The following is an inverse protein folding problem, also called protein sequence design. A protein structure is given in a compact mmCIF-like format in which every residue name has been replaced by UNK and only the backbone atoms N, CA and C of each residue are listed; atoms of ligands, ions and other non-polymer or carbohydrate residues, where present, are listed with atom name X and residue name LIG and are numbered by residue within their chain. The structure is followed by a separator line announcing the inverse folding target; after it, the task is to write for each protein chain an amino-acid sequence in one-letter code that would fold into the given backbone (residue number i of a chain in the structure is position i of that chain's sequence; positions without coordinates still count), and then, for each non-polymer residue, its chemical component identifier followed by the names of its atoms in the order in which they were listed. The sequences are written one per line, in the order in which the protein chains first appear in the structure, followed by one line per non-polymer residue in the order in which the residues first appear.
data_IF_083212920547
#
_entry.id   IF_083212920547
#
_cell.length_a   1.000
_cell.length_b   1.000
_cell.length_c   1.000
_cell.angle_alpha   90.00
_cell.angle_beta   90.00
_cell.angle_gamma   90.00
#
_symmetry.space_group_name_H-M   'P 1'
#
loop_
_entity.id
_entity.type
_entity.pdbx_description
1 polymer ?
#
# COMPACT_ATOMS: atom_id res chain seq x y z
N UNK A 1 13.21 -9.93 -6.54
CA UNK A 1 12.71 -10.80 -5.47
C UNK A 1 13.14 -10.83 -4.31
N UNK A 2 12.51 -10.99 -3.31
CA UNK A 2 12.82 -11.30 -1.29
C UNK A 2 12.79 -12.81 -1.58
N UNK A 3 14.09 -13.03 -1.12
CA UNK A 3 13.90 -14.35 -0.85
C UNK A 3 13.38 -14.87 0.91
N UNK A 4 12.92 -16.49 0.04
CA UNK A 4 12.19 -16.69 1.42
C UNK A 4 13.13 -17.17 2.62
N UNK A 5 12.15 -17.18 3.83
CA UNK A 5 12.81 -17.54 4.83
C UNK A 5 13.61 -18.61 5.45
N UNK A 6 12.66 -19.48 4.98
CA UNK A 6 13.19 -21.13 4.68
C UNK A 6 12.56 -22.29 4.00
N UNK A 7 12.88 -22.94 3.30
CA UNK A 7 12.47 -24.05 2.41
C UNK A 7 10.93 -24.70 2.91
N UNK A 8 10.40 -24.80 2.16
CA UNK A 8 8.93 -25.62 2.42
C UNK A 8 7.80 -24.64 3.25
N UNK A 9 8.18 -23.30 3.90
CA UNK A 9 6.99 -22.63 4.00
C UNK A 9 6.01 -22.18 3.11
N UNK A 10 4.95 -21.55 3.71
CA UNK A 10 4.31 -20.48 2.67
C UNK A 10 4.88 -19.76 2.10
N UNK A 11 5.30 -18.77 2.50
CA UNK A 11 6.59 -17.90 1.72
C UNK A 11 7.26 -18.32 0.73
N UNK A 12 7.62 -19.73 0.41
CA UNK A 12 8.69 -19.94 -0.33
C UNK A 12 7.36 -19.96 -1.76
N UNK A 13 5.99 -20.49 -1.28
CA UNK A 13 5.52 -20.32 -2.85
C UNK A 13 4.92 -18.78 -3.17
N UNK A 14 5.46 -17.99 -2.53
CA UNK A 14 5.59 -16.43 -3.09
C UNK A 14 6.62 -15.75 -3.54
N UNK A 15 7.68 -15.91 -2.74
CA UNK A 15 8.83 -15.36 -2.80
C UNK A 15 9.10 -15.88 -4.44
N UNK A 16 9.49 -14.48 -4.74
CA UNK A 16 10.59 -13.82 -5.89
C UNK A 16 9.27 -13.96 -7.32
N UNK A 17 7.84 -14.79 -6.80
CA UNK A 17 6.92 -14.98 -8.39
C UNK A 17 6.90 -13.38 -8.83
N UNK A 18 6.72 -12.73 -8.23
CA UNK A 18 6.48 -11.29 -8.48
C UNK A 18 7.76 -10.71 -9.49
N UNK A 19 7.78 -10.12 -10.29
CA UNK A 19 8.91 -9.62 -10.99
C UNK A 19 8.75 -8.28 -10.85
N UNK A 20 9.97 -7.26 -11.11
CA UNK A 20 10.14 -5.32 -10.89
C UNK A 20 8.72 -4.90 -10.99
N UNK A 21 9.05 -5.16 -12.92
CA UNK A 21 8.05 -4.55 -13.65
C UNK A 21 6.49 -4.71 -13.12
N UNK A 22 5.96 -6.29 -13.32
CA UNK A 22 4.41 -6.08 -12.60
C UNK A 22 4.20 -5.61 -11.47
N UNK A 23 5.10 -5.62 -10.38
CA UNK A 23 4.48 -4.78 -9.10
C UNK A 23 4.70 -3.13 -9.76
N UNK A 24 5.49 -2.61 -10.41
CA UNK A 24 5.08 -1.56 -10.32
C UNK A 24 4.24 -0.88 -11.21
N UNK A 25 3.93 -1.78 -12.21
CA UNK A 25 2.31 -1.47 -12.70
C UNK A 25 1.68 -2.08 -12.20
N UNK A 26 1.28 -2.39 -11.61
CA UNK A 26 0.42 -2.85 -10.55
C UNK A 26 0.13 -1.75 -8.95
N UNK A 27 1.11 -1.70 -9.02
CA UNK A 27 1.36 -0.14 -7.86
C UNK A 27 0.83 1.00 -8.61
N UNK A 28 1.27 0.92 -9.83
CA UNK A 28 0.61 2.56 -10.33
C UNK A 28 -0.92 2.63 -10.97
N UNK A 29 -1.24 1.77 -11.44
CA UNK A 29 -2.79 1.52 -11.73
C UNK A 29 -3.84 0.77 -10.40
N UNK A 30 -3.13 0.70 -9.15
CA UNK A 30 -3.74 1.38 -7.50
C UNK A 30 -3.92 2.70 -7.48
N UNK A 31 -2.45 3.62 -7.83
CA UNK A 31 -2.58 4.82 -7.64
C UNK A 31 -3.37 5.72 -8.55
N UNK A 32 -3.43 5.03 -9.84
CA UNK A 32 -4.68 6.09 -10.38
C UNK A 32 -6.15 5.70 -10.37
N UNK A 33 -6.30 4.68 -9.74
CA UNK A 33 -7.51 3.70 -9.12
C UNK A 33 -7.82 5.09 -7.85
N UNK A 34 -7.13 4.98 -7.14
CA UNK A 34 -7.58 5.60 -5.83
C UNK A 34 -7.36 7.06 -6.21
N UNK A 35 -6.94 7.95 -7.08
CA UNK A 35 -6.95 8.50 -7.17
C UNK A 35 -7.94 9.49 -7.94
N UNK A 36 -8.57 8.20 -8.62
CA UNK A 36 -10.03 8.52 -9.72
C UNK A 36 -11.24 8.48 -8.69
N UNK A 37 -11.25 7.92 -7.88
CA UNK A 37 -12.38 7.28 -6.54
C UNK A 37 -11.67 8.62 -5.90
N UNK A 38 -11.02 9.62 -5.33
CA UNK A 38 -10.64 10.78 -4.38
C UNK A 38 -10.97 11.52 -5.38
N UNK A 39 -11.00 11.86 -6.82
CA UNK A 39 -11.62 12.77 -7.39
C UNK A 39 -13.28 12.95 -7.52
N UNK A 40 -13.87 11.50 -7.79
CA UNK A 40 -15.10 11.21 -7.80
C UNK A 40 -15.69 12.04 -6.55
N UNK A 41 -15.23 11.76 -5.74
CA UNK A 41 -15.84 11.79 -4.38
C UNK A 41 -15.59 13.49 -4.05
N UNK A 42 -15.49 13.89 -4.52
CA UNK A 42 -15.25 15.66 -4.71
C UNK A 42 -16.19 16.28 -5.55
N UNK A 43 -16.56 15.32 -5.86
CA UNK A 43 -18.46 15.85 -6.58
C UNK A 43 -19.46 16.18 -5.53
N UNK A 44 -19.49 15.22 -4.40
CA UNK A 44 -20.41 15.36 -4.18
C UNK A 44 -20.48 16.50 -2.77
N UNK A 45 -19.66 17.41 -2.51
CA UNK A 45 -19.57 18.28 -1.76
C UNK A 45 -19.50 19.59 -2.08
N UNK A 46 -18.66 19.62 -4.03
CA UNK A 46 -19.14 20.34 -4.73
C UNK A 46 -20.20 20.83 -5.46
N UNK A 47 -21.29 19.70 -5.57
CA UNK A 47 -22.64 19.91 -5.65
C UNK A 47 -23.59 20.34 -4.00
N UNK A 48 -23.14 20.54 -3.22
CA UNK A 48 -23.36 21.21 -1.88
C UNK A 48 -22.58 22.04 -1.63
N UNK A 49 -21.93 22.95 -2.60
CA UNK A 49 -21.56 23.95 -2.21
C UNK A 49 -20.39 24.51 -1.07
N UNK A 50 -19.58 23.46 -1.12
CA UNK A 50 -18.62 22.95 0.09
C UNK A 50 -17.16 23.11 -0.63
N UNK A 51 -16.50 23.71 -1.19
CA UNK A 51 -15.90 23.74 -1.93
C UNK A 51 -14.14 24.04 -1.45
N UNK A 52 -13.77 22.58 -0.53
CA UNK A 52 -12.33 22.62 -0.74
C UNK A 52 -11.70 22.34 -2.00
N UNK A 53 -10.54 22.62 -2.33
CA UNK A 53 -10.13 22.44 -3.46
C UNK A 53 -9.88 21.12 -4.14
N UNK A 54 -10.55 20.74 -5.48
CA UNK A 54 -10.43 19.18 -5.67
C UNK A 54 -9.63 18.47 -6.11
N UNK A 55 -8.23 18.74 -5.72
CA UNK A 55 -7.11 18.23 -5.59
C UNK A 55 -6.76 17.84 -4.27
N UNK A 56 -7.55 18.74 -2.94
CA UNK A 56 -7.04 17.83 -1.83
C UNK A 56 -7.59 16.40 -1.16
N UNK A 57 -8.49 16.11 -1.86
CA UNK A 57 -8.88 14.71 -1.39
C UNK A 57 -8.01 13.50 -2.27
N UNK A 58 -7.68 13.80 -3.23
CA UNK A 58 -6.61 13.26 -4.14
C UNK A 58 -5.31 13.02 -3.89
N UNK A 59 -4.18 14.28 -3.36
CA UNK A 59 -3.59 14.41 -2.59
C UNK A 59 -3.38 13.54 -0.99
N UNK A 60 -4.48 13.90 -0.31
CA UNK A 60 -4.97 12.81 0.84
C UNK A 60 -4.71 11.47 0.40
N UNK A 61 -5.63 10.83 -0.17
CA UNK A 61 -5.44 9.85 -0.73
C UNK A 61 -4.43 9.01 -1.10
N UNK A 62 -3.58 9.70 -2.20
CA UNK A 62 -2.18 8.98 -2.69
C UNK A 62 -1.59 9.29 -1.20
N UNK A 63 -1.66 10.30 -0.10
CA UNK A 63 0.05 10.36 0.56
C UNK A 63 -0.62 9.34 1.71
N UNK A 64 -1.91 8.63 2.41
CA UNK A 64 -2.18 7.60 3.09
C UNK A 64 -1.82 6.53 1.97
N UNK A 65 -1.97 6.55 0.90
CA UNK A 65 -1.56 5.11 0.62
C UNK A 65 0.11 5.27 0.16
N UNK A 66 0.88 5.76 0.14
CA UNK A 66 2.02 6.33 0.53
C UNK A 66 2.61 5.68 1.80
N UNK A 67 1.81 6.36 2.92
CA UNK A 67 2.37 6.35 4.42
C UNK A 67 1.87 4.49 4.47
N UNK A 68 0.73 3.76 3.71
CA UNK A 68 1.01 2.46 4.18
C UNK A 68 2.00 1.76 3.73
N UNK A 69 2.38 1.83 1.93
CA UNK A 69 3.30 1.37 1.71
C UNK A 69 4.71 1.57 2.26
N UNK A 70 5.30 2.59 2.70
CA UNK A 70 6.09 3.01 3.38
C UNK A 70 6.37 1.74 4.80
N UNK A 71 5.34 1.65 5.53
CA UNK A 71 5.35 1.39 6.90
C UNK A 71 5.37 -0.49 6.26
N UNK A 72 4.58 -0.45 5.59
CA UNK A 72 4.61 -2.49 5.14
C UNK A 72 5.89 -2.60 4.28
N UNK A 73 6.93 -1.98 3.92
CA UNK A 73 7.79 -1.34 3.42
C UNK A 73 9.20 -1.39 4.19
N UNK A 74 9.14 -0.98 5.52
CA UNK A 74 10.20 -0.82 6.85
C UNK A 74 10.00 -2.32 7.36
N UNK A 75 9.00 -2.49 7.81
CA UNK A 75 8.44 -3.69 8.71
C UNK A 75 9.19 -5.07 7.92
N UNK A 76 9.17 -4.99 5.97
CA UNK A 76 9.44 -5.98 5.19
C UNK A 76 11.10 -6.18 5.31
N UNK A 77 11.76 -4.64 5.27
CA UNK A 77 13.21 -5.06 5.30
C UNK A 77 13.55 -5.18 6.97
N UNK A 78 12.76 -5.36 7.87
CA UNK A 78 12.82 -5.71 9.82
C UNK A 78 12.90 -6.84 9.28
N UNK A 79 11.99 -7.83 8.71
CA UNK A 79 11.60 -9.04 8.80
C UNK A 79 13.11 -9.69 8.21
N UNK A 80 12.83 -9.13 6.99
CA UNK A 80 14.06 -10.08 5.97
C UNK A 80 15.63 -9.74 6.62
N UNK A 81 15.91 -9.01 7.78
CA UNK A 81 17.16 -8.65 8.08
C UNK A 81 17.19 -9.65 9.29
N UNK A 82 16.00 -9.69 10.00
CA UNK A 82 15.84 -10.84 11.42
C UNK A 82 15.50 -12.04 10.89
N UNK A 83 15.03 -12.59 9.90
CA UNK A 83 14.49 -13.69 9.36
C UNK A 83 15.21 -14.49 8.59
N UNK A 84 16.18 -13.97 7.72
CA UNK A 84 16.76 -14.31 6.66
C UNK A 84 15.80 -14.20 5.10
N UNK A 85 14.78 -13.92 5.57
CA UNK A 85 13.99 -13.81 4.16
C UNK A 85 11.88 -13.48 4.88
N UNK A 86 11.51 -13.57 3.80
CA UNK A 86 9.95 -13.72 4.30
C UNK A 86 9.37 -14.80 4.07
N UNK A 87 8.09 -15.06 4.62
CA UNK A 87 7.22 -15.59 5.24
C UNK A 87 5.78 -15.45 5.11
N UNK A 88 4.82 -16.69 5.54
CA UNK A 88 3.38 -16.44 5.50
C UNK A 88 2.78 -15.26 6.72
N UNK A 89 3.26 -15.32 7.54
CA UNK A 89 2.93 -14.84 8.73
C UNK A 89 3.64 -13.17 8.39
N UNK A 90 4.54 -13.11 7.62
CA UNK A 90 5.35 -11.76 7.24
C UNK A 90 4.52 -11.11 6.69
N UNK A 91 3.89 -11.64 5.26
CA UNK A 91 2.98 -11.17 4.33
C UNK A 91 1.63 -11.09 4.80
N UNK A 92 1.29 -11.63 5.42
CA UNK A 92 0.04 -11.15 6.49
C UNK A 92 0.12 -9.82 7.33
N UNK A 93 1.11 -9.80 8.55
CA UNK A 93 1.57 -8.82 8.57
C UNK A 93 1.86 -7.49 7.84
N UNK A 94 2.17 -7.38 6.81
CA UNK A 94 2.50 -6.61 5.84
C UNK A 94 1.09 -5.66 5.33
N UNK A 95 0.24 -6.80 4.75
CA UNK A 95 -0.90 -6.13 3.96
C UNK A 95 -2.12 -5.79 5.62
N UNK A 96 -1.98 -6.45 7.01
CA UNK A 96 -2.67 -5.64 7.98
C UNK A 96 -1.54 -4.17 8.34
N UNK A 97 -0.52 -3.91 8.12
CA UNK A 97 0.53 -2.72 8.74
C UNK A 97 0.17 -1.86 7.26
N UNK A 98 0.16 -2.53 5.91
CA UNK A 98 -0.14 -1.14 4.90
C UNK A 98 -1.20 -0.99 5.17
N UNK A 99 -2.23 -1.51 5.55
CA UNK A 99 -4.28 -1.34 5.63
C UNK A 99 -4.10 -0.20 6.74
N UNK A 100 -3.58 -0.72 7.79
CA UNK A 100 -3.61 0.17 9.36
C UNK A 100 -2.80 1.57 8.86
N UNK A 101 -2.01 1.60 8.60
CA UNK A 101 -1.32 2.55 7.86
C UNK A 101 -1.64 3.74 6.89
N UNK A 102 -2.34 3.12 6.50
CA UNK A 102 -2.98 3.85 5.39
C UNK A 102 -4.58 4.37 5.88
N UNK A 103 -5.01 3.50 6.20
CA UNK A 103 -6.58 4.48 7.28
C UNK A 103 -6.23 4.96 8.14
N UNK A 104 -5.25 5.26 9.09
CA UNK A 104 -4.63 5.57 9.92
C UNK A 104 -4.11 7.33 9.38
N UNK A 105 -3.58 7.46 8.50
CA UNK A 105 -3.16 8.27 7.34
C UNK A 105 -4.12 9.01 7.07
N UNK A 106 -5.08 8.76 6.00
CA UNK A 106 -5.93 8.70 5.35
C UNK A 106 -7.04 9.68 6.95
N UNK A 107 -7.25 9.19 7.52
CA UNK A 107 -8.24 10.16 9.18
C UNK A 107 -7.30 11.03 9.33
N UNK A 108 -6.19 10.91 8.97
CA UNK A 108 -5.22 12.24 9.62
C UNK A 108 -5.04 13.19 8.97
N UNK A 109 -5.02 13.46 7.48
CA UNK A 109 -4.60 14.16 6.65
C UNK A 109 -6.38 15.17 6.06
#
# INVERSE_FOLDING_TARGET
GVPAARPGGLGAFVAGTVGRGPALVSTAAAALAVAAVAALSALLPAALGTSEPPVWPILRALGAMAAGLAAAWLLRRRAVRRLGGITGDVLGALVETATTAALLAFCLL
#
